data_IF_014693114969
#
_entry.id   IF_014693114969
#
_cell.length_a   1.000
_cell.length_b   1.000
_cell.length_c   1.000
_cell.angle_alpha   90.00
_cell.angle_beta   90.00
_cell.angle_gamma   90.00
#
_symmetry.space_group_name_H-M   'P 1'
#
loop_
_entity.id
_entity.type
_entity.pdbx_description
1 polymer ?
#
# COMPACT_ATOMS: atom_id res chain seq x y z
N UNK A 1 1.07 5.24 7.46
CA UNK A 1 1.01 4.81 8.75
C UNK A 1 1.65 3.30 7.65
N UNK A 2 0.68 2.41 7.37
CA UNK A 2 0.68 0.75 7.57
C UNK A 2 2.54 0.37 6.11
N UNK A 3 2.19 1.92 5.05
CA UNK A 3 3.35 1.28 4.43
C UNK A 3 4.88 1.63 4.46
N UNK A 4 4.92 2.68 5.26
CA UNK A 4 6.52 3.38 6.22
C UNK A 4 5.90 3.48 7.83
N UNK A 5 5.91 2.06 8.22
CA UNK A 5 5.33 2.30 9.64
C UNK A 5 6.77 2.62 11.00
N UNK A 6 8.11 2.50 10.37
CA UNK A 6 8.64 3.05 11.16
C UNK A 6 9.48 5.07 10.94
N UNK A 7 9.03 5.23 9.73
CA UNK A 7 9.07 6.59 9.92
C UNK A 7 7.59 6.98 10.22
N UNK A 8 6.33 6.76 10.24
CA UNK A 8 5.04 7.19 10.85
C UNK A 8 5.40 6.93 12.08
N UNK A 9 5.73 6.39 12.55
CA UNK A 9 6.04 6.13 14.57
C UNK A 9 7.11 6.92 14.83
N UNK A 10 8.02 7.27 14.08
CA UNK A 10 9.11 8.52 14.34
C UNK A 10 8.57 9.83 14.32
N UNK A 11 7.93 10.38 13.39
CA UNK A 11 6.92 11.32 13.54
C UNK A 11 6.13 11.37 14.39
N UNK A 12 5.32 10.93 14.47
CA UNK A 12 4.33 10.50 16.11
C UNK A 12 5.11 10.92 17.09
N UNK A 13 5.81 10.20 17.54
CA UNK A 13 7.13 10.42 18.75
C UNK A 13 7.50 11.69 18.72
N UNK A 14 7.72 12.23 17.42
CA UNK A 14 8.34 13.59 17.38
C UNK A 14 7.21 14.80 17.76
N UNK A 15 6.54 14.45 17.48
CA UNK A 15 5.03 15.15 17.52
C UNK A 15 4.69 15.36 18.47
N UNK A 16 4.63 14.14 19.19
CA UNK A 16 4.49 14.21 20.71
C UNK A 16 5.52 14.07 21.63
N UNK A 17 6.39 15.16 21.65
CA UNK A 17 7.78 15.02 22.65
C UNK A 17 8.03 14.17 22.88
N UNK A 18 8.09 13.12 22.67
CA UNK A 18 8.53 11.41 23.14
C UNK A 18 10.00 10.63 22.39
N UNK A 19 10.78 10.25 23.32
CA UNK A 19 11.93 10.04 22.95
C UNK A 19 11.75 8.42 21.92
N UNK A 20 11.95 8.70 20.68
CA UNK A 20 12.02 7.59 19.66
C UNK A 20 13.37 6.47 20.00
N UNK A 21 12.99 5.41 20.63
CA UNK A 21 14.50 4.94 21.20
C UNK A 21 14.62 3.50 19.95
N UNK A 22 15.71 2.82 20.10
CA UNK A 22 16.15 1.41 19.44
C UNK A 22 15.06 0.50 19.35
N UNK A 23 14.81 0.27 20.74
CA UNK A 23 13.47 -0.54 21.28
C UNK A 23 12.20 -0.19 21.01
N UNK A 24 11.90 0.83 20.60
CA UNK A 24 10.57 1.22 19.79
C UNK A 24 10.24 0.89 18.31
N UNK A 25 11.88 1.28 17.61
CA UNK A 25 12.08 0.75 16.23
C UNK A 25 11.84 -1.06 16.01
N UNK A 26 12.04 -2.10 17.26
CA UNK A 26 12.17 -3.24 17.23
C UNK A 26 10.62 -3.51 17.19
N UNK A 27 9.84 -2.72 18.08
CA UNK A 27 8.18 -3.49 18.39
C UNK A 27 7.63 -3.01 17.23
N UNK A 28 7.92 -1.83 16.66
CA UNK A 28 7.02 -1.32 15.00
C UNK A 28 7.29 -2.14 14.11
N UNK A 29 8.42 -2.62 13.99
CA UNK A 29 9.03 -3.23 12.77
C UNK A 29 8.37 -4.70 13.13
N UNK A 30 8.60 -5.30 14.03
CA UNK A 30 7.87 -6.80 14.75
C UNK A 30 5.90 -6.74 14.95
N UNK A 31 5.62 -5.60 15.11
CA UNK A 31 4.09 -5.68 15.17
C UNK A 31 3.84 -5.30 13.59
N UNK A 32 4.47 -4.71 12.77
CA UNK A 32 3.67 -4.01 11.56
C UNK A 32 3.80 -5.01 10.24
N UNK A 33 5.17 -5.69 9.77
CA UNK A 33 5.67 -6.36 9.22
C UNK A 33 6.10 -7.75 8.97
N UNK A 34 5.33 -8.66 10.08
CA UNK A 34 5.91 -9.88 10.09
C UNK A 34 4.98 -10.92 9.46
N UNK A 35 5.72 -11.54 8.65
CA UNK A 35 4.96 -12.63 7.62
C UNK A 35 4.33 -13.87 7.76
N UNK A 36 4.45 -14.17 9.82
CA UNK A 36 3.76 -15.04 10.38
C UNK A 36 2.23 -14.55 10.71
N UNK A 37 1.47 -14.95 9.34
CA UNK A 37 0.20 -14.64 9.86
C UNK A 37 -0.74 -15.72 10.41
N UNK A 38 0.51 -17.10 10.04
CA UNK A 38 -0.55 -18.37 10.65
C UNK A 38 -0.50 -18.66 11.50
N UNK A 39 0.27 -18.51 12.36
CA UNK A 39 0.24 -19.36 13.66
C UNK A 39 -0.40 -18.97 14.86
N UNK A 40 -1.09 -17.69 14.86
CA UNK A 40 -2.34 -17.42 15.95
C UNK A 40 -2.76 -16.30 15.13
N UNK A 41 -4.09 -16.61 14.78
CA UNK A 41 -5.48 -15.43 14.27
C UNK A 41 -5.64 -14.79 15.22
N UNK A 42 -5.66 -15.00 16.15
CA UNK A 42 -5.72 -13.68 17.96
C UNK A 42 -4.47 -12.96 18.03
N UNK A 43 -3.24 -13.46 17.33
CA UNK A 43 -1.97 -12.00 17.92
C UNK A 43 -2.32 -11.04 17.04
N UNK A 44 -1.75 -9.71 17.77
CA UNK A 44 -1.51 -8.50 17.65
C UNK A 44 -0.20 -7.99 16.44
N UNK A 45 0.19 -9.31 15.85
CA UNK A 45 1.65 -9.43 15.03
C UNK A 45 0.92 -9.77 13.77
N UNK A 46 1.31 -8.51 12.93
CA UNK A 46 0.64 -8.66 11.17
C UNK A 46 1.48 -7.86 10.37
N UNK A 47 1.15 -8.48 8.84
CA UNK A 47 1.79 -7.49 8.12
C UNK A 47 0.95 -6.59 7.63
N UNK A 48 1.34 -5.37 8.63
CA UNK A 48 0.10 -4.71 7.81
C UNK A 48 0.34 -4.01 6.49
N UNK A 49 1.26 -3.61 5.97
CA UNK A 49 2.18 -3.52 4.73
C UNK A 49 1.09 -4.02 3.83
N UNK A 50 0.34 -5.16 3.84
CA UNK A 50 -0.46 -6.23 3.17
C UNK A 50 -1.53 -5.83 2.88
N UNK A 51 -2.40 -5.02 3.82
CA UNK A 51 -3.63 -5.15 3.36
C UNK A 51 -4.64 -3.81 2.76
N UNK A 52 -3.39 -2.28 2.56
CA UNK A 52 -4.52 -1.31 2.22
C UNK A 52 -4.40 -1.44 0.72
N UNK A 53 -3.56 -2.67 -0.37
CA UNK A 53 -3.79 -2.39 -1.93
C UNK A 53 -4.36 -3.83 -1.70
N UNK A 54 -4.90 -4.68 -1.08
CA UNK A 54 -5.47 -6.20 -0.76
C UNK A 54 -6.42 -6.44 -1.40
N UNK A 55 -7.19 -5.40 -1.60
CA UNK A 55 -8.54 -5.30 -2.40
C UNK A 55 -8.34 -4.81 -3.84
N UNK A 56 -7.49 -4.05 -4.18
CA UNK A 56 -7.12 -4.07 -5.74
C UNK A 56 -7.57 -4.96 -7.18
N UNK A 57 -6.37 -6.45 -6.62
CA UNK A 57 -6.44 -7.50 -7.34
C UNK A 57 -7.94 -8.53 -7.14
N UNK A 58 -9.07 -8.39 -6.38
CA UNK A 58 -10.09 -8.63 -6.16
C UNK A 58 -11.23 -7.92 -6.95
N UNK A 59 -11.29 -6.31 -7.56
CA UNK A 59 -11.55 -6.38 -8.08
C UNK A 59 -11.90 -6.00 -9.90
N UNK A 60 -12.56 -5.98 -10.32
CA UNK A 60 -12.47 -5.69 -12.12
C UNK A 60 -12.15 -4.14 -11.75
N UNK A 61 -11.62 -3.79 -13.22
CA UNK A 61 -11.16 -2.51 -13.62
C UNK A 61 -12.05 -1.22 -13.65
N UNK A 62 -13.66 -1.63 -14.22
CA UNK A 62 -14.49 -1.04 -14.28
C UNK A 62 -14.64 -0.79 -12.85
N UNK A 63 -14.95 -1.62 -11.84
CA UNK A 63 -15.35 -1.48 -10.14
C UNK A 63 -14.26 -0.54 -9.55
N UNK A 64 -13.30 -0.94 -9.71
CA UNK A 64 -12.13 0.40 -9.18
C UNK A 64 -12.28 2.11 -9.85
N UNK A 65 -12.21 1.87 -11.07
CA UNK A 65 -12.71 3.19 -11.83
C UNK A 65 -13.95 3.98 -11.19
N UNK A 66 -15.23 2.87 -10.65
CA UNK A 66 -16.30 3.69 -10.29
C UNK A 66 -15.46 4.40 -8.77
N UNK A 67 -14.83 3.10 -7.78
CA UNK A 67 -14.47 3.17 -6.53
C UNK A 67 -13.34 5.01 -6.58
N UNK A 68 -12.68 4.69 -7.96
CA UNK A 68 -12.14 6.24 -7.89
C UNK A 68 -12.41 7.43 -8.10
N UNK A 69 -13.89 6.52 -8.90
CA UNK A 69 -14.66 8.28 -9.67
C UNK A 69 -15.30 9.23 -7.85
N UNK A 70 -15.81 7.63 -7.69
CA UNK A 70 -16.58 8.54 -6.13
C UNK A 70 -15.85 8.99 -4.93
N UNK A 71 -14.54 8.14 -4.62
CA UNK A 71 -13.70 8.39 -3.80
C UNK A 71 -12.46 9.18 -3.77
N UNK A 72 -12.21 9.89 -5.18
CA UNK A 72 -11.22 10.11 -5.91
C UNK A 72 -10.44 11.08 -4.85
N UNK A 73 -11.17 12.26 -4.05
CA UNK A 73 -10.67 13.62 -2.96
C UNK A 73 -9.52 12.42 -1.54
N UNK A 74 -10.39 11.37 -1.20
CA UNK A 74 -10.00 10.46 -0.39
C UNK A 74 -9.14 9.63 -0.68
N UNK A 75 -9.36 9.08 -1.60
CA UNK A 75 -7.59 8.36 -2.23
C UNK A 75 -6.76 9.14 -2.42
N UNK A 76 -6.75 10.80 -3.02
CA UNK A 76 -5.53 11.39 -3.51
C UNK A 76 -5.17 11.70 -1.85
N UNK A 77 -5.61 11.91 -0.93
CA UNK A 77 -5.29 12.58 0.32
C UNK A 77 -4.77 11.18 1.23
N UNK A 78 -5.33 10.22 0.83
CA UNK A 78 -4.16 9.00 1.13
C UNK A 78 -3.47 8.36 0.42
N UNK A 79 -2.76 9.52 -0.28
CA UNK A 79 -1.79 8.65 -1.37
C UNK A 79 -2.23 7.55 -2.17
N UNK A 80 -2.91 7.49 -2.25
CA UNK A 80 -3.47 5.80 -3.55
C UNK A 80 -2.60 6.74 -5.42
N UNK A 81 -2.38 5.93 -5.58
CA UNK A 81 -1.97 6.15 -7.45
C UNK A 81 -3.20 5.56 -8.02
N UNK A 82 -3.76 6.71 -8.56
CA UNK A 82 -4.66 5.98 -9.69
C UNK A 82 -4.68 5.57 -10.89
N UNK A 83 -5.52 4.16 -11.14
CA UNK A 83 -5.12 3.43 -11.91
C UNK A 83 -4.57 4.44 -13.65
N UNK A 84 -5.77 5.62 -13.49
CA UNK A 84 -5.24 6.57 -15.09
C UNK A 84 -3.96 7.19 -14.90
N UNK A 85 -3.39 7.38 -13.69
CA UNK A 85 -2.10 7.65 -13.55
C UNK A 85 -0.68 7.11 -14.16
N UNK A 86 -1.75 5.47 -14.05
CA UNK A 86 -0.39 4.45 -14.38
C UNK A 86 -0.43 4.01 -15.98
N UNK A 87 -1.83 4.51 -16.39
CA UNK A 87 -1.77 4.72 -18.22
C UNK A 87 -1.00 5.92 -18.71
N UNK A 88 -0.39 6.74 -18.02
CA UNK A 88 0.13 7.86 -18.85
C UNK A 88 1.59 7.68 -19.08
N UNK A 89 2.36 7.15 -18.64
CA UNK A 89 3.62 6.98 -18.30
C UNK A 89 4.25 5.68 -19.62
N UNK A 90 4.68 6.23 -20.86
CA UNK A 90 5.01 6.00 -22.09
C UNK A 90 4.63 5.14 -22.77
N UNK A 91 4.44 5.59 -24.31
CA UNK A 91 3.96 5.88 -25.26
C UNK A 91 4.01 4.73 -26.27
N UNK A 92 2.08 4.16 -25.67
CA UNK A 92 1.59 3.02 -26.46
C UNK A 92 0.18 3.51 -26.39
N UNK A 93 -0.40 4.27 -27.08
CA UNK A 93 -1.53 4.43 -27.28
C UNK A 93 -2.30 2.95 -28.14
N UNK A 94 -2.51 1.90 -27.86
CA UNK A 94 -3.53 0.81 -27.26
C UNK A 94 -3.98 -0.15 -26.15
N UNK A 95 -5.13 0.18 -25.89
CA UNK A 95 -5.78 -0.74 -25.74
C UNK A 95 -5.76 -1.87 -24.05
N UNK A 96 -6.30 -1.14 -23.05
CA UNK A 96 -6.90 -1.97 -21.47
C UNK A 96 -7.52 -2.95 -21.93
N UNK A 97 -8.20 -3.39 -22.99
CA UNK A 97 -9.51 -4.29 -23.25
C UNK A 97 -8.88 -5.37 -23.27
N UNK A 98 -7.64 -5.18 -23.01
CA UNK A 98 -6.50 -7.06 -23.07
C UNK A 98 -5.74 -7.47 -22.10
N UNK A 99 -5.84 -6.44 -20.93
CA UNK A 99 -4.61 -6.53 -20.05
C UNK A 99 -5.86 -7.02 -18.62
N UNK A 100 -5.39 -8.09 -17.91
CA UNK A 100 -6.35 -8.52 -16.63
C UNK A 100 -5.04 -7.29 -15.79
N UNK A 101 -5.92 -6.84 -14.23
CA UNK A 101 -5.72 -6.12 -13.54
C UNK A 101 -3.90 -6.90 -12.89
N UNK A 102 -4.19 -8.32 -12.34
CA UNK A 102 -2.82 -8.84 -12.03
C UNK A 102 -1.97 -8.69 -13.08
N UNK A 103 -2.27 -8.34 -14.20
CA UNK A 103 -0.95 -7.91 -15.38
C UNK A 103 -0.50 -6.55 -15.19
N UNK A 104 -1.46 -5.53 -14.72
CA UNK A 104 -1.11 -3.78 -14.42
C UNK A 104 -0.25 -3.92 -13.26
N UNK A 105 -0.78 -4.84 -12.33
CA UNK A 105 0.00 -4.87 -10.82
C UNK A 105 1.27 -5.37 -10.85
N UNK A 106 1.66 -6.28 -11.55
CA UNK A 106 2.65 -7.01 -12.07
C UNK A 106 3.84 -6.52 -12.49
N UNK A 107 3.13 -5.52 -13.54
CA UNK A 107 4.55 -5.03 -14.65
C UNK A 107 4.56 -3.94 -14.02
N UNK A 108 3.94 -3.14 -13.33
CA UNK A 108 4.72 -1.70 -12.14
C UNK A 108 4.57 -1.63 -10.92
N UNK A 109 4.15 -3.18 -10.32
CA UNK A 109 4.43 -3.22 -8.55
C UNK A 109 5.06 -4.58 -8.44
N UNK A 110 6.07 -4.87 -8.59
CA UNK A 110 6.80 -6.09 -8.73
C UNK A 110 6.84 -5.65 -6.89
N UNK A 111 6.28 -6.42 -5.97
CA UNK A 111 6.38 -6.16 -4.67
C UNK A 111 7.68 -5.93 -4.32
N UNK A 112 8.33 -4.58 -3.70
CA UNK A 112 8.96 -4.17 -3.00
C UNK A 112 10.35 -3.69 -3.56
N UNK A 113 10.36 -3.38 -4.71
CA UNK A 113 11.36 -2.95 -5.56
C UNK A 113 11.18 -1.39 -5.96
N UNK A 114 12.03 -0.12 -5.46
CA UNK A 114 12.48 0.83 -6.21
C UNK A 114 11.79 2.26 -5.68
N UNK A 115 12.28 2.52 -4.34
CA UNK A 115 11.93 3.61 -3.57
C UNK A 115 13.68 3.66 -2.79
N UNK A 116 14.25 4.11 -4.66
CA UNK A 116 15.70 4.77 -4.09
C UNK A 116 15.43 6.02 -4.65
#
# INVERSE_FOLDING_TARGET
MALKPVETAKRLYERLGLEYTPTVQTWVEEHTRADDILSNPHSTIRNSASAPLSWLPRMSVNDVLEVQEYCYDVMHNLGYKLINDLVYDDNDTQMLDNYTLDQILDTKYPLLDLMS
#
